data_IF_297093819823
#
_entry.id   IF_297093819823
#
_cell.length_a   1.000
_cell.length_b   1.000
_cell.length_c   1.000
_cell.angle_alpha   90.00
_cell.angle_beta   90.00
_cell.angle_gamma   90.00
#
_symmetry.space_group_name_H-M   'P 1'
#
loop_
_entity.id
_entity.type
_entity.pdbx_description
1 polymer ?
#
# COMPACT_ATOMS: atom_id res chain seq x y z
N UNK A 1 -19.37 -12.42 0.53
CA UNK A 1 -21.00 -13.52 1.04
C UNK A 1 -21.12 -14.09 -0.19
N UNK A 2 -21.59 -14.05 -0.97
CA UNK A 2 -21.82 -15.24 -2.01
C UNK A 2 -21.19 -16.66 -2.18
N UNK A 3 -19.69 -16.23 -2.31
CA UNK A 3 -18.88 -17.43 -2.15
C UNK A 3 -18.61 -18.39 -1.04
N UNK A 4 -19.04 -17.28 0.29
CA UNK A 4 -18.49 -18.21 1.45
C UNK A 4 -20.02 -19.14 1.94
N UNK A 5 -21.09 -18.28 1.13
CA UNK A 5 -22.15 -19.11 1.29
C UNK A 5 -22.40 -20.15 0.31
N UNK A 6 -21.92 -19.64 -1.07
CA UNK A 6 -21.63 -21.32 -1.85
C UNK A 6 -20.77 -22.40 -0.87
N UNK A 7 -19.68 -21.98 -0.64
CA UNK A 7 -18.53 -22.90 -0.02
C UNK A 7 -19.09 -23.44 1.55
N UNK A 8 -20.19 -22.75 1.86
CA UNK A 8 -20.65 -23.46 3.35
C UNK A 8 -21.45 -24.89 2.98
N UNK A 9 -22.67 -24.38 1.82
CA UNK A 9 -23.06 -25.11 1.30
C UNK A 9 -22.71 -26.43 0.59
N UNK A 10 -21.55 -26.41 -0.37
CA UNK A 10 -21.14 -27.49 -0.95
C UNK A 10 -20.10 -28.01 -0.29
N UNK A 11 -19.73 -27.24 1.31
CA UNK A 11 -19.04 -28.28 2.08
C UNK A 11 -19.51 -28.88 2.61
N UNK A 12 -21.05 -29.10 3.04
CA UNK A 12 -22.47 -30.41 3.57
C UNK A 12 -22.40 -29.59 4.60
N UNK A 13 -22.77 -27.71 4.80
CA UNK A 13 -23.07 -27.43 6.04
C UNK A 13 -24.74 -27.25 5.35
N UNK A 14 -25.86 -27.30 6.30
CA UNK A 14 -27.09 -26.62 5.80
C UNK A 14 -27.14 -25.30 6.01
N UNK A 15 -28.11 -24.30 5.77
CA UNK A 15 -28.20 -22.89 5.43
C UNK A 15 -28.03 -22.31 6.86
N UNK A 16 -28.66 -22.34 7.70
CA UNK A 16 -28.55 -21.88 9.41
C UNK A 16 -26.83 -22.10 9.46
N UNK A 17 -26.67 -22.93 9.19
CA UNK A 17 -25.11 -23.21 9.65
C UNK A 17 -24.12 -22.29 9.43
N UNK A 18 -24.09 -22.35 7.85
CA UNK A 18 -23.51 -22.04 6.80
C UNK A 18 -23.78 -20.21 7.28
N UNK A 19 -24.70 -19.71 7.75
CA UNK A 19 -24.78 -18.42 8.27
C UNK A 19 -24.10 -17.98 9.26
N UNK A 20 -24.42 -18.73 10.59
CA UNK A 20 -23.47 -18.50 11.57
C UNK A 20 -22.53 -18.75 11.26
N UNK A 21 -22.00 -19.71 11.06
CA UNK A 21 -20.45 -19.55 10.40
C UNK A 21 -20.22 -18.18 9.75
N UNK A 22 -20.98 -17.76 8.62
CA UNK A 22 -20.42 -16.31 8.10
C UNK A 22 -20.50 -15.45 9.55
N UNK A 23 -21.60 -15.52 10.09
CA UNK A 23 -21.68 -13.96 11.41
C UNK A 23 -20.44 -14.09 12.48
N UNK A 24 -20.31 -16.18 12.66
CA UNK A 24 -18.58 -15.94 13.67
C UNK A 24 -17.66 -15.67 12.82
N UNK A 25 -17.06 -15.74 11.69
CA UNK A 25 -16.60 -14.98 10.85
C UNK A 25 -15.99 -13.91 10.92
N UNK A 26 -17.18 -12.90 11.25
CA UNK A 26 -17.47 -11.53 10.76
C UNK A 26 -16.98 -10.66 12.07
N UNK A 27 -17.84 -11.44 12.92
CA UNK A 27 -17.15 -11.05 14.64
C UNK A 27 -15.64 -11.47 14.77
N UNK A 28 -15.03 -12.48 14.34
CA UNK A 28 -13.76 -12.61 14.04
C UNK A 28 -12.98 -11.54 13.84
N UNK A 29 -13.33 -11.04 12.20
CA UNK A 29 -12.45 -10.03 12.21
C UNK A 29 -12.74 -8.46 12.66
N UNK A 30 -14.03 -8.00 13.13
CA UNK A 30 -14.43 -7.11 13.13
C UNK A 30 -12.91 -5.67 14.26
N UNK A 31 -12.18 -6.35 14.74
CA UNK A 31 -10.87 -5.66 15.08
C UNK A 31 -10.18 -5.55 14.09
N UNK A 32 -9.93 -6.42 13.06
CA UNK A 32 -8.84 -5.87 11.65
C UNK A 32 -9.78 -5.04 11.02
N UNK A 33 -10.97 -5.01 10.76
CA UNK A 33 -12.01 -3.92 10.06
C UNK A 33 -11.78 -2.40 10.84
N UNK A 34 -12.08 -2.60 12.29
CA UNK A 34 -11.67 -1.04 13.03
C UNK A 34 -10.54 -0.30 12.98
N UNK A 35 -9.21 -1.28 13.15
CA UNK A 35 -7.73 -1.11 12.55
C UNK A 35 -7.79 -0.16 10.83
N UNK A 36 -8.46 -0.78 10.15
CA UNK A 36 -8.49 -0.67 8.72
C UNK A 36 -8.72 0.89 8.18
N UNK A 37 -10.14 1.09 9.01
CA UNK A 37 -10.97 1.81 9.24
C UNK A 37 -9.92 2.98 9.66
N UNK A 38 -9.75 3.17 10.95
CA UNK A 38 -8.50 4.01 11.40
C UNK A 38 -7.05 4.43 10.68
N UNK A 39 -6.63 3.46 10.23
CA UNK A 39 -5.62 3.59 9.35
C UNK A 39 -6.36 4.65 7.96
N UNK A 40 -7.09 4.33 7.53
CA UNK A 40 -7.80 5.20 6.18
C UNK A 40 -8.48 6.23 6.69
N UNK A 41 -8.88 6.86 7.86
CA UNK A 41 -9.32 7.86 8.06
C UNK A 41 -7.57 8.67 8.47
N UNK A 42 -6.55 8.13 8.35
CA UNK A 42 -5.30 8.97 9.08
C UNK A 42 -4.90 9.56 7.51
N UNK A 43 -4.92 8.54 6.53
CA UNK A 43 -4.98 8.44 5.20
C UNK A 43 -5.53 9.45 4.41
N UNK A 44 -6.80 9.53 4.63
CA UNK A 44 -7.78 10.46 4.09
C UNK A 44 -7.81 12.10 4.55
N UNK A 45 -7.03 11.72 6.53
CA UNK A 45 -6.16 13.50 6.40
C UNK A 45 -4.90 13.94 6.17
N UNK A 46 -3.99 12.90 5.68
CA UNK A 46 -3.04 13.31 4.59
C UNK A 46 -3.30 13.84 3.43
N UNK A 47 -4.53 13.06 2.68
CA UNK A 47 -4.60 13.84 1.35
C UNK A 47 -5.41 15.25 1.27
N UNK A 48 -6.66 15.02 2.24
CA UNK A 48 -7.24 16.52 2.14
C UNK A 48 -6.93 17.80 2.85
N UNK A 49 -5.52 17.32 3.27
CA UNK A 49 -4.99 18.52 4.27
C UNK A 49 -3.76 19.10 3.39
N UNK A 50 -3.54 18.26 2.36
CA UNK A 50 -2.47 18.56 1.06
C UNK A 50 -1.04 17.78 1.43
N UNK A 51 -0.99 17.84 2.95
CA UNK A 51 0.68 16.89 3.33
C UNK A 51 1.36 15.82 2.06
N UNK A 52 0.18 14.94 1.77
CA UNK A 52 0.61 14.10 0.70
C UNK A 52 1.28 14.72 -0.63
N UNK A 53 0.76 15.56 -0.88
CA UNK A 53 0.82 17.06 -2.27
C UNK A 53 2.63 17.18 -1.95
N UNK A 54 2.84 17.82 -0.45
CA UNK A 54 4.00 18.42 -0.38
C UNK A 54 4.97 17.45 0.35
N UNK A 55 4.97 16.27 0.76
CA UNK A 55 5.78 15.43 0.70
C UNK A 55 5.95 14.83 -0.27
N UNK A 56 5.30 14.60 -1.41
CA UNK A 56 5.79 14.18 -2.99
C UNK A 56 6.29 15.71 -3.65
N UNK A 57 6.15 16.14 -3.56
CA UNK A 57 6.81 17.51 -4.28
C UNK A 57 7.86 17.95 -3.67
N UNK A 58 7.98 18.31 -2.26
CA UNK A 58 9.28 17.99 -1.40
C UNK A 58 10.53 17.39 -1.78
N UNK A 59 10.31 16.03 -1.84
CA UNK A 59 11.37 15.06 -2.02
C UNK A 59 11.57 14.87 -4.26
N UNK A 60 10.83 15.07 -4.52
CA UNK A 60 11.00 15.25 -6.11
C UNK A 60 11.78 16.57 -5.99
N UNK A 61 11.14 17.71 -5.80
CA UNK A 61 12.11 18.51 -5.68
C UNK A 61 13.28 18.93 -5.46
N UNK A 62 13.90 18.23 -4.39
CA UNK A 62 15.37 17.86 -3.41
C UNK A 62 16.40 16.95 -4.31
N UNK A 63 15.26 16.11 -5.06
CA UNK A 63 16.35 14.93 -5.62
C UNK A 63 16.40 15.33 -7.32
N UNK A 64 15.73 16.00 -7.72
CA UNK A 64 15.55 16.70 -9.11
C UNK A 64 15.69 15.69 -10.09
N UNK A 65 15.57 16.42 -11.53
CA UNK A 65 15.44 15.44 -12.52
C UNK A 65 16.14 14.30 -12.68
N UNK A 66 17.74 14.13 -12.41
CA UNK A 66 18.71 13.27 -12.67
C UNK A 66 18.28 12.37 -11.76
N UNK A 67 17.29 12.16 -10.78
CA UNK A 67 17.27 11.20 -9.72
C UNK A 67 15.53 11.01 -9.80
N UNK A 68 15.07 11.18 -10.98
CA UNK A 68 13.71 11.30 -11.39
C UNK A 68 12.69 10.02 -10.74
N UNK A 69 13.64 8.95 -11.25
CA UNK A 69 12.78 7.57 -10.70
C UNK A 69 13.14 7.23 -9.32
N UNK A 70 14.34 7.74 -8.45
CA UNK A 70 14.47 7.54 -7.31
C UNK A 70 13.56 8.24 -6.52
N UNK A 71 13.13 9.67 -6.79
CA UNK A 71 12.70 10.61 -6.04
C UNK A 71 11.16 10.19 -6.10
N UNK A 72 10.74 9.68 -7.44
CA UNK A 72 9.02 8.89 -7.26
C UNK A 72 8.93 8.14 -6.69
N UNK A 73 10.23 7.13 -6.58
CA UNK A 73 9.97 5.95 -5.62
C UNK A 73 10.11 6.14 -4.25
N UNK A 74 10.79 7.04 -3.70
CA UNK A 74 10.60 7.83 -2.47
C UNK A 74 9.52 8.43 -2.12
N UNK A 75 8.96 9.04 -2.86
CA UNK A 75 7.47 9.95 -2.50
C UNK A 75 6.76 8.67 -2.07
N UNK A 76 6.05 7.95 -3.20
CA UNK A 76 5.21 6.76 -3.60
C UNK A 76 5.56 5.90 -2.17
N UNK A 77 6.60 5.29 -1.25
CA UNK A 77 7.74 5.01 -0.58
C UNK A 77 6.53 5.45 0.89
N UNK A 78 7.37 6.95 0.67
CA UNK A 78 6.76 7.60 2.47
C UNK A 78 5.41 7.70 2.12
N UNK A 79 4.86 8.29 1.65
CA UNK A 79 3.02 8.24 1.44
C UNK A 79 2.82 6.80 2.22
N UNK A 80 2.95 6.04 1.47
CA UNK A 80 2.71 4.66 1.79
C UNK A 80 3.14 4.00 3.19
N UNK A 81 3.84 4.12 3.41
CA UNK A 81 4.88 4.04 5.37
C UNK A 81 3.83 4.27 6.46
N UNK A 82 3.43 5.57 5.62
CA UNK A 82 3.02 6.84 6.73
C UNK A 82 1.52 6.05 6.70
N UNK A 83 1.05 5.21 6.00
CA UNK A 83 -0.46 4.69 5.88
C UNK A 83 -1.58 4.86 4.67
N UNK A 84 -0.95 5.73 3.82
CA UNK A 84 -1.82 6.41 2.38
C UNK A 84 -1.95 4.69 1.67
N UNK A 85 -2.91 4.67 1.13
CA UNK A 85 -2.65 3.00 0.54
C UNK A 85 -2.26 3.28 -0.99
N UNK A 86 -1.47 2.33 -1.52
CA UNK A 86 -0.87 2.81 -2.62
C UNK A 86 -1.10 3.01 -3.93
N UNK A 87 -2.70 2.82 -4.06
CA UNK A 87 -3.60 3.25 -5.31
C UNK A 87 -3.68 4.47 -5.26
N UNK A 88 -3.99 5.30 -4.04
CA UNK A 88 -3.82 6.81 -3.81
C UNK A 88 -2.43 7.58 -3.67
N UNK A 89 -1.51 6.83 -3.23
CA UNK A 89 -0.43 7.21 -3.32
C UNK A 89 0.21 7.56 -4.54
N UNK A 90 -0.41 6.12 -4.98
CA UNK A 90 0.42 6.51 -6.73
C UNK A 90 -0.73 7.65 -7.77
N UNK A 91 -2.30 7.70 -7.24
CA UNK A 91 -2.46 8.89 -8.11
C UNK A 91 -1.82 10.34 -7.66
N UNK A 92 -1.81 10.28 -6.10
CA UNK A 92 -1.34 11.43 -5.75
C UNK A 92 -0.23 11.93 -6.50
N UNK A 93 1.28 11.29 -6.59
CA UNK A 93 2.24 11.25 -7.68
C UNK A 93 2.20 11.86 -9.03
N UNK A 94 0.91 11.17 -9.60
CA UNK A 94 1.23 10.88 -10.71
C UNK A 94 0.88 12.16 -11.43
N UNK A 95 0.28 13.28 -11.18
CA UNK A 95 0.98 14.67 -12.04
C UNK A 95 2.24 15.03 -11.91
N UNK A 96 2.61 15.07 -10.59
CA UNK A 96 4.23 14.81 -10.80
C UNK A 96 4.96 14.48 -11.30
N UNK A 97 4.88 12.82 -11.49
CA UNK A 97 5.54 11.98 -12.56
C UNK A 97 5.47 12.30 -13.77
N UNK A 98 4.11 12.56 -14.17
CA UNK A 98 4.07 13.15 -15.71
C UNK A 98 4.73 13.97 -16.02
N UNK A 99 4.59 15.92 -14.80
CA UNK A 99 5.57 17.03 -15.48
C UNK A 99 6.84 16.52 -15.32
N UNK A 100 7.91 15.41 -15.03
CA UNK A 100 8.86 14.82 -15.04
C UNK A 100 9.05 14.20 -16.54
N UNK A 101 8.27 13.41 -16.11
CA UNK A 101 8.39 12.51 -17.78
C UNK A 101 8.70 13.55 -18.73
N UNK A 102 7.73 14.46 -19.05
CA UNK A 102 7.65 15.48 -19.97
C UNK A 102 9.33 16.25 -19.86
N UNK A 103 10.16 16.61 -18.75
CA UNK A 103 10.94 17.16 -19.01
C UNK A 103 12.37 15.80 -19.20
N UNK A 104 12.24 14.91 -18.74
CA UNK A 104 13.03 13.45 -18.97
C UNK A 104 12.72 12.77 -19.98
N UNK A 105 13.73 11.83 -20.56
CA UNK A 105 13.46 10.77 -21.53
C UNK A 105 13.04 9.52 -20.94
N UNK A 106 12.65 9.74 -19.52
CA UNK A 106 11.85 8.28 -18.96
C UNK A 106 10.77 7.86 -19.83
N UNK A 107 10.50 6.81 -19.86
CA UNK A 107 9.69 5.32 -20.15
C UNK A 107 8.43 5.87 -19.24
N UNK A 108 7.48 5.88 -19.57
CA UNK A 108 6.01 5.76 -18.59
C UNK A 108 5.93 4.34 -17.73
N UNK A 109 6.88 3.34 -18.73
CA UNK A 109 6.53 2.22 -17.57
C UNK A 109 7.70 2.06 -16.92
N UNK A 110 9.03 2.67 -16.97
CA UNK A 110 9.70 3.07 -16.03
C UNK A 110 9.56 3.86 -14.85
N UNK A 111 8.67 4.86 -15.21
CA UNK A 111 8.08 5.73 -13.93
C UNK A 111 7.01 4.81 -13.22
N UNK A 112 5.80 4.73 -13.99
CA UNK A 112 5.05 3.89 -13.34
C UNK A 112 5.56 2.38 -12.37
N UNK A 113 6.99 1.50 -12.75
CA UNK A 113 7.32 0.38 -11.94
C UNK A 113 8.07 0.98 -10.57
N UNK A 114 8.61 2.23 -10.98
CA UNK A 114 9.48 2.85 -9.71
C UNK A 114 8.62 3.44 -8.79
N UNK A 115 7.02 3.96 -9.21
CA UNK A 115 6.47 4.36 -8.15
C UNK A 115 5.76 3.42 -7.68
N UNK A 116 5.03 2.23 -8.14
CA UNK A 116 4.72 1.00 -7.83
C UNK A 116 5.41 0.41 -6.41
N UNK A 117 6.86 0.26 -6.89
CA UNK A 117 8.17 -0.57 -6.56
C UNK A 117 7.85 0.09 -4.64
N UNK A 118 8.10 1.73 -5.21
CA UNK A 118 8.66 2.06 -3.92
C UNK A 118 7.03 1.97 -2.86
N UNK A 119 5.88 2.26 -3.97
CA UNK A 119 4.31 2.39 -2.82
C UNK A 119 4.67 1.11 -2.41
N UNK A 120 4.59 -0.49 -2.80
CA UNK A 120 4.47 -1.56 -2.34
C UNK A 120 5.65 -1.91 -0.97
N UNK A 121 7.06 -1.19 -1.49
CA UNK A 121 7.73 -0.99 -0.48
C UNK A 121 7.41 -0.69 0.91
N UNK A 122 6.98 0.85 0.51
CA UNK A 122 6.63 1.66 1.78
C UNK A 122 4.69 0.87 2.69
N UNK A 123 4.29 0.07 1.80
CA UNK A 123 3.05 -0.65 2.07
C UNK A 123 3.42 -1.51 3.47
N UNK A 124 4.73 -2.86 3.12
CA UNK A 124 5.47 -3.43 3.92
C UNK A 124 5.42 -3.32 4.85
N UNK A 125 5.84 -2.02 5.08
CA UNK A 125 5.94 -1.64 6.53
C UNK A 125 5.33 -0.77 7.06
N UNK A 126 3.91 -0.74 6.69
CA UNK A 126 2.84 0.03 6.93
C UNK A 126 1.46 -0.37 7.64
N UNK A 127 0.85 0.23 8.47
CA UNK A 127 -0.72 -0.24 8.98
C UNK A 127 -1.36 -0.58 7.99
N UNK A 128 -1.09 -1.21 6.95
CA UNK A 128 -2.08 -1.54 5.40
C UNK A 128 -3.10 -2.71 5.89
N UNK A 129 -3.93 -2.54 5.25
CA UNK A 129 -4.68 -3.51 5.52
C UNK A 129 -4.36 -5.41 5.60
N UNK A 130 -3.35 -5.46 4.98
CA UNK A 130 -2.60 -6.78 4.34
C UNK A 130 -1.58 -6.83 6.18
N UNK A 131 -0.99 -5.82 6.62
CA UNK A 131 -0.10 -5.73 7.64
C UNK A 131 -1.12 -6.43 8.79
N UNK A 132 -2.18 -5.60 8.64
CA UNK A 132 -3.29 -5.60 9.75
C UNK A 132 -4.17 -7.34 9.84
N UNK A 133 -4.63 -7.63 8.87
CA UNK A 133 -4.54 -9.15 8.79
C UNK A 133 -3.84 -9.78 8.97
N UNK A 134 -2.65 -9.88 8.74
CA UNK A 134 -1.53 -11.13 8.74
C UNK A 134 -1.29 -10.82 10.59
N UNK A 135 -0.80 -9.28 10.98
CA UNK A 135 -0.82 -9.40 12.59
C UNK A 135 -1.85 -10.33 13.23
N UNK A 136 -3.32 -10.12 12.87
CA UNK A 136 -4.78 -10.46 13.55
C UNK A 136 -4.35 -12.39 14.02
N UNK A 137 -4.64 -12.87 12.32
CA UNK A 137 -4.24 -13.87 11.92
C UNK A 137 -3.64 -14.58 12.84
N UNK A 138 -2.52 -14.29 13.03
CA UNK A 138 -1.15 -14.79 13.69
C UNK A 138 -0.77 -14.52 14.97
N UNK A 139 -1.73 -13.86 15.63
CA UNK A 139 -1.71 -13.23 16.76
C UNK A 139 -0.74 -12.54 17.38
N UNK A 140 -0.12 -11.72 16.05
CA UNK A 140 1.31 -10.81 16.49
C UNK A 140 0.75 -9.52 16.52
N UNK A 141 1.74 -8.73 17.67
CA UNK A 141 1.84 -7.18 17.67
C UNK A 141 2.31 -6.75 16.00
N UNK A 142 1.29 -5.66 15.63
CA UNK A 142 0.77 -4.98 14.09
C UNK A 142 2.68 -4.38 13.74
N UNK A 143 3.43 -4.08 14.77
CA UNK A 143 4.89 -3.40 14.91
C UNK A 143 5.89 -4.91 14.42
N UNK A 144 5.47 -5.99 15.46
CA UNK A 144 6.43 -6.82 14.57
C UNK A 144 6.30 -7.24 12.84
N UNK A 145 5.29 -7.28 12.66
CA UNK A 145 4.82 -7.07 11.09
C UNK A 145 5.36 -6.17 10.60
N UNK A 146 5.18 -5.34 10.43
CA UNK A 146 5.53 -4.14 9.93
C UNK A 146 7.44 -3.85 10.38
N UNK A 147 7.97 -4.03 10.98
CA UNK A 147 9.37 -4.43 11.48
C UNK A 147 9.80 -5.65 10.34
N UNK A 148 9.20 -6.67 10.60
CA UNK A 148 9.81 -8.01 9.22
C UNK A 148 9.93 -7.16 7.71
N UNK A 149 8.67 -6.15 7.49
CA UNK A 149 8.59 -5.75 6.22
C UNK A 149 9.71 -5.11 5.88
N UNK A 150 10.62 -5.02 6.52
CA UNK A 150 11.69 -2.94 6.10
C UNK A 150 12.70 -3.86 5.52
N UNK A 151 12.60 -5.17 5.70
CA UNK A 151 14.09 -5.99 5.09
C UNK A 151 13.92 -6.29 3.67
N UNK A 152 12.51 -7.10 3.34
CA UNK A 152 12.10 -7.24 2.16
C UNK A 152 11.27 -6.01 1.33
N UNK A 153 10.89 -5.13 1.76
CA UNK A 153 10.86 -3.61 1.86
C UNK A 153 11.97 -3.03 0.81
N UNK A 154 13.19 -3.26 1.39
CA UNK A 154 14.51 -2.51 0.86
C UNK A 154 15.12 -3.18 -0.42
N UNK A 155 15.19 -4.55 -0.66
CA UNK A 155 15.30 -5.39 -1.38
C UNK A 155 14.11 -5.03 -2.63
N UNK A 156 12.82 -5.09 -2.14
CA UNK A 156 12.04 -4.73 -3.23
C UNK A 156 12.11 -3.46 -4.20
N UNK A 157 12.44 -2.52 -3.26
CA UNK A 157 12.74 -1.15 -3.51
C UNK A 157 14.08 -0.66 -4.46
N UNK A 158 15.17 -1.97 -3.92
CA UNK A 158 16.20 -1.82 -5.26
C UNK A 158 16.12 -2.32 -6.06
N UNK A 159 15.24 -3.82 -6.75
CA UNK A 159 15.60 -4.34 -7.12
C UNK A 159 13.94 -4.03 -8.62
N UNK A 160 13.47 -3.51 -8.05
CA UNK A 160 12.35 -2.26 -8.58
C UNK A 160 13.07 -0.92 -9.48
N UNK A 161 13.73 -0.11 -8.41
CA UNK A 161 14.74 0.79 -9.26
C UNK A 161 15.41 -0.05 -10.55
N UNK A 162 16.01 -0.52 -10.18
CA UNK A 162 17.25 -1.20 -10.98
C UNK A 162 16.51 -1.69 -12.55
N UNK A 163 15.41 -2.11 -12.04
CA UNK A 163 14.40 -2.57 -13.63
C UNK A 163 14.04 -1.28 -14.28
N UNK A 164 13.46 -0.60 -13.78
CA UNK A 164 13.18 0.88 -14.04
C UNK A 164 13.87 1.34 -15.02
N UNK A 165 14.98 1.24 -14.22
CA UNK A 165 16.15 2.21 -14.63
C UNK A 165 16.62 1.25 -16.19
N UNK A 166 16.61 0.00 -16.81
CA UNK A 166 16.24 -0.94 -17.95
C UNK A 166 15.35 -0.31 -18.55
N UNK A 167 14.23 0.36 -18.20
CA UNK A 167 12.67 0.53 -19.32
C UNK A 167 12.98 1.70 -19.81
#
# INVERSE_FOLDING_TARGET
LVGALVGGLVGGADLSQTVSLMIGGAQGITTAVMRILAAGVLAGVLIESGAANTIAETITNKLGETRALLALALATLILTAVGVFIDVAVITVSPIALALARRTDLSKPAILLAMIGGGKAGNLMSPNPNAIAAADTFHLPLTSVMMAGIIPAILGLILTYFLAKRL
#
